data_IF_080830439074
#
_entry.id   IF_080830439074
#
_cell.length_a   1.000
_cell.length_b   1.000
_cell.length_c   1.000
_cell.angle_alpha   90.00
_cell.angle_beta   90.00
_cell.angle_gamma   90.00
#
_symmetry.space_group_name_H-M   'P 1'
#
loop_
_entity.id
_entity.type
_entity.pdbx_description
1 polymer ?
#
# COMPACT_ATOMS: atom_id res chain seq x y z
N UNK A 1 -18.16 31.02 -32.34
CA UNK A 1 -16.94 31.08 -31.25
C UNK A 1 -17.32 31.20 -30.05
N UNK A 2 -16.25 29.52 -29.21
CA UNK A 2 -16.42 29.03 -27.93
C UNK A 2 -17.45 28.12 -28.37
N UNK A 3 -17.39 26.78 -27.36
CA UNK A 3 -16.45 25.87 -26.63
C UNK A 3 -15.47 24.84 -26.85
N UNK A 4 -14.07 24.84 -27.43
CA UNK A 4 -13.99 23.47 -27.08
C UNK A 4 -12.84 23.13 -25.84
N UNK A 5 -13.97 22.27 -24.95
CA UNK A 5 -13.37 21.72 -23.75
C UNK A 5 -12.39 20.55 -23.45
N UNK A 6 -11.57 20.93 -23.31
CA UNK A 6 -10.18 19.96 -23.56
C UNK A 6 -10.36 18.41 -22.46
N UNK A 7 -11.72 18.59 -21.99
CA UNK A 7 -11.85 16.89 -21.11
C UNK A 7 -12.62 16.13 -20.91
N UNK A 8 -13.88 16.13 -22.25
CA UNK A 8 -14.61 15.60 -22.33
C UNK A 8 -13.81 14.44 -23.51
N UNK A 9 -13.74 13.32 -22.30
CA UNK A 9 -13.22 11.70 -22.70
C UNK A 9 -15.04 10.88 -23.30
N UNK A 10 -14.72 10.53 -23.79
CA UNK A 10 -16.36 9.95 -23.85
C UNK A 10 -15.77 8.52 -23.85
N UNK A 11 -16.32 8.33 -22.58
CA UNK A 11 -15.62 6.74 -21.83
C UNK A 11 -17.10 5.58 -22.38
N UNK A 12 -18.21 6.18 -23.07
CA UNK A 12 -19.42 5.26 -23.15
C UNK A 12 -20.13 5.82 -24.85
N UNK A 13 -19.21 5.03 -25.54
CA UNK A 13 -20.31 4.91 -27.09
C UNK A 13 -21.36 4.42 -27.02
N UNK A 14 -22.08 5.63 -27.40
CA UNK A 14 -23.17 5.40 -27.67
C UNK A 14 -24.23 4.09 -28.79
N UNK A 15 -24.80 3.27 -28.07
CA UNK A 15 -25.87 2.96 -28.91
C UNK A 15 -26.66 2.06 -27.62
N UNK A 16 -28.24 3.04 -27.78
CA UNK A 16 -29.15 2.68 -28.08
C UNK A 16 -29.58 1.36 -27.65
N UNK A 17 -29.99 1.04 -26.51
CA UNK A 17 -31.83 0.72 -26.03
C UNK A 17 -31.96 0.79 -24.40
N UNK A 18 -33.49 1.69 -24.71
CA UNK A 18 -33.90 1.90 -23.34
C UNK A 18 -35.03 0.69 -23.20
N UNK A 19 -35.05 0.68 -21.60
CA UNK A 19 -36.32 0.24 -21.18
C UNK A 19 -36.11 0.78 -19.89
N UNK A 20 -37.34 1.45 -19.76
CA UNK A 20 -38.22 2.50 -18.99
C UNK A 20 -39.30 1.29 -17.60
N UNK A 21 -39.40 1.54 -16.57
CA UNK A 21 -40.44 0.63 -15.82
C UNK A 21 -40.12 -0.09 -15.04
N UNK A 22 -40.70 -0.51 -13.81
CA UNK A 22 -41.29 0.75 -12.87
C UNK A 22 -41.62 -0.35 -11.30
N UNK A 23 -41.40 0.65 -10.36
CA UNK A 23 -42.42 -0.29 -9.10
C UNK A 23 -43.32 -1.01 -8.90
N UNK A 24 -42.50 -1.78 -7.73
CA UNK A 24 -43.74 -3.27 -6.84
C UNK A 24 -43.45 -3.36 -5.33
N UNK A 25 -43.63 -2.16 -4.49
CA UNK A 25 -43.59 -2.65 -3.36
C UNK A 25 -44.47 -4.37 -3.20
N UNK A 26 -44.30 -5.01 -2.23
CA UNK A 26 -44.68 -6.32 -1.40
C UNK A 26 -44.51 -6.98 -0.33
N UNK A 27 -45.27 -6.74 0.70
CA UNK A 27 -44.82 -6.69 1.70
C UNK A 27 -46.16 -7.98 2.06
N UNK A 28 -46.00 -8.83 2.41
CA UNK A 28 -47.00 -10.20 3.19
C UNK A 28 -45.64 -11.25 3.64
N UNK A 29 -46.05 -11.66 5.08
CA UNK A 29 -46.98 -11.53 6.15
C UNK A 29 -46.60 -11.84 7.62
N UNK A 30 -47.21 -11.45 8.46
CA UNK A 30 -47.46 -11.55 9.68
C UNK A 30 -47.79 -13.62 10.34
N UNK A 31 -47.34 -13.72 11.62
CA UNK A 31 -47.95 -13.22 12.84
C UNK A 31 -46.45 -14.11 13.87
N UNK A 32 -46.56 -13.84 14.68
CA UNK A 32 -47.75 -13.80 16.22
C UNK A 32 -47.15 -12.81 17.34
N UNK A 33 -47.83 -11.86 18.14
CA UNK A 33 -47.42 -11.20 19.27
C UNK A 33 -48.71 -11.44 20.45
N UNK A 34 -48.10 -11.63 21.50
CA UNK A 34 -49.42 -10.89 22.69
C UNK A 34 -48.68 -9.75 23.27
N UNK A 35 -50.03 -8.98 23.12
CA UNK A 35 -50.18 -7.73 23.65
C UNK A 35 -49.89 -7.71 25.44
N UNK A 36 -49.28 -6.44 25.32
CA UNK A 36 -49.71 -5.61 26.78
C UNK A 36 -49.62 -4.22 26.56
N UNK A 37 -50.70 -3.08 27.14
CA UNK A 37 -50.79 -1.98 26.19
C UNK A 37 -50.20 -0.99 27.12
N UNK A 38 -50.69 0.69 27.05
CA UNK A 38 -49.16 1.23 26.49
C UNK A 38 -49.19 2.51 27.46
N UNK A 39 -47.81 2.86 27.86
CA UNK A 39 -47.47 4.44 28.59
C UNK A 39 -46.98 5.13 27.54
N UNK A 40 -47.38 6.31 27.80
CA UNK A 40 -47.00 7.47 26.70
C UNK A 40 -45.82 8.21 27.54
N UNK A 41 -44.67 8.45 26.76
CA UNK A 41 -43.93 9.21 27.35
C UNK A 41 -42.92 9.72 26.36
N UNK A 42 -42.40 10.68 26.22
CA UNK A 42 -41.47 11.01 24.80
C UNK A 42 -40.20 10.52 24.58
N UNK A 43 -39.75 10.80 23.69
CA UNK A 43 -38.20 10.02 22.97
C UNK A 43 -37.17 10.93 24.11
N UNK A 44 -36.53 10.45 24.85
CA UNK A 44 -35.23 10.62 24.99
C UNK A 44 -34.33 11.21 24.00
N UNK A 45 -33.44 12.14 24.01
CA UNK A 45 -32.53 13.05 23.64
C UNK A 45 -31.27 11.87 23.29
N UNK A 46 -30.68 12.89 22.29
CA UNK A 46 -29.13 12.11 22.02
C UNK A 46 -28.76 12.46 23.25
N UNK A 47 -28.01 11.64 23.51
CA UNK A 47 -26.76 11.76 24.03
C UNK A 47 -25.05 11.59 23.59
N UNK A 48 -24.73 13.19 23.59
CA UNK A 48 -23.13 13.02 23.24
C UNK A 48 -22.38 12.47 24.18
N UNK A 49 -22.10 11.41 23.75
CA UNK A 49 -20.71 10.74 24.81
C UNK A 49 -19.40 11.36 24.06
N UNK A 50 -19.00 12.48 25.06
CA UNK A 50 -17.77 12.62 25.18
C UNK A 50 -16.51 11.60 25.46
N UNK A 51 -16.16 11.19 24.15
CA UNK A 51 -14.76 9.98 24.33
C UNK A 51 -13.63 11.13 25.36
N UNK A 52 -13.22 10.52 26.93
CA UNK A 52 -12.31 10.52 27.68
C UNK A 52 -11.45 10.43 26.85
N UNK A 53 -10.74 11.74 26.51
CA UNK A 53 -9.15 12.01 26.36
C UNK A 53 -8.21 11.27 26.96
N UNK A 54 -7.40 10.26 27.17
CA UNK A 54 -6.61 9.74 27.47
C UNK A 54 -5.25 10.36 27.17
N UNK A 55 -4.98 11.41 28.53
CA UNK A 55 -3.89 12.32 28.96
C UNK A 55 -2.59 11.44 28.75
N UNK A 56 -1.80 11.57 28.04
CA UNK A 56 -0.30 11.23 27.88
C UNK A 56 0.20 10.77 29.21
N UNK A 57 0.70 9.97 29.80
CA UNK A 57 2.13 10.23 30.91
C UNK A 57 3.28 10.39 30.05
N UNK A 58 3.74 11.88 30.10
CA UNK A 58 5.25 12.37 30.30
C UNK A 58 6.10 11.59 31.52
N UNK A 59 7.09 11.28 30.72
CA UNK A 59 8.41 10.77 31.89
C UNK A 59 8.30 9.38 32.20
N UNK A 60 9.03 8.60 31.51
CA UNK A 60 9.84 7.60 31.67
C UNK A 60 11.43 7.75 31.43
N UNK A 61 12.09 7.51 32.74
CA UNK A 61 13.24 8.05 33.07
C UNK A 61 14.34 7.02 31.91
N UNK A 62 15.47 7.35 31.53
CA UNK A 62 16.03 6.78 29.84
C UNK A 62 16.58 5.88 30.43
N UNK A 63 15.81 4.73 29.88
CA UNK A 63 16.74 3.48 28.97
C UNK A 63 17.21 3.91 28.04
N UNK A 64 18.83 3.69 28.32
CA UNK A 64 19.96 4.90 27.58
C UNK A 64 19.51 4.17 26.28
N UNK A 65 18.95 5.28 25.27
CA UNK A 65 18.96 5.05 24.00
C UNK A 65 19.60 4.55 23.15
N UNK A 66 19.25 3.10 22.49
CA UNK A 66 20.22 2.46 21.53
C UNK A 66 20.12 3.89 20.42
N UNK A 67 21.69 4.57 20.18
CA UNK A 67 21.97 5.45 19.59
C UNK A 67 20.71 5.59 18.59
N UNK A 68 19.91 6.81 18.59
CA UNK A 68 19.04 6.54 17.53
C UNK A 68 19.58 7.22 16.15
N UNK A 69 19.50 6.10 15.28
CA UNK A 69 19.89 6.27 13.93
C UNK A 69 20.09 8.14 13.01
N UNK A 70 20.51 8.09 12.31
CA UNK A 70 20.39 9.81 11.45
C UNK A 70 19.31 9.72 10.69
N UNK A 71 18.28 11.05 10.71
CA UNK A 71 17.64 10.53 9.19
C UNK A 71 18.01 10.66 7.83
N UNK A 72 17.11 9.82 7.20
CA UNK A 72 17.52 10.32 6.03
C UNK A 72 17.06 10.89 4.90
N UNK A 73 17.23 11.80 4.54
CA UNK A 73 16.65 13.32 3.30
C UNK A 73 16.71 12.62 1.92
N UNK A 74 16.01 12.35 1.26
CA UNK A 74 15.70 12.09 -0.08
C UNK A 74 16.54 13.42 -0.93
N UNK A 75 17.46 13.49 -1.42
CA UNK A 75 17.97 14.75 -2.07
C UNK A 75 17.78 14.25 -3.69
N UNK A 76 16.70 14.50 -4.63
CA UNK A 76 15.95 14.37 -5.96
C UNK A 76 15.79 12.94 -6.06
N UNK A 77 15.67 12.52 -7.02
CA UNK A 77 15.25 11.23 -7.51
C UNK A 77 16.14 9.89 -6.94
N UNK A 78 15.15 9.00 -6.68
CA UNK A 78 15.71 7.47 -6.46
C UNK A 78 16.69 7.07 -7.62
N UNK A 79 17.82 6.94 -7.63
CA UNK A 79 18.59 6.94 -8.87
C UNK A 79 18.22 5.14 -9.37
N UNK A 80 17.40 4.90 -9.65
CA UNK A 80 16.77 3.23 -9.60
C UNK A 80 17.35 2.68 -10.70
N UNK A 81 17.56 1.29 -10.87
CA UNK A 81 18.18 0.43 -11.98
C UNK A 81 17.39 0.36 -13.05
N UNK A 82 17.69 0.72 -14.06
CA UNK A 82 16.71 0.45 -15.44
C UNK A 82 16.28 -1.36 -15.91
N UNK A 83 15.06 -1.90 -15.53
CA UNK A 83 14.87 -2.55 -16.02
C UNK A 83 14.42 -3.73 -14.64
N UNK A 84 13.65 -4.66 -14.62
CA UNK A 84 13.67 -5.87 -13.62
C UNK A 84 14.39 -6.33 -13.12
N UNK A 85 15.54 -7.11 -13.64
CA UNK A 85 16.58 -7.98 -13.48
C UNK A 85 17.31 -6.97 -12.74
N UNK A 86 17.85 -5.76 -12.58
CA UNK A 86 18.65 -5.19 -12.45
C UNK A 86 17.91 -4.41 -10.99
N UNK A 87 16.76 -4.11 -10.83
CA UNK A 87 16.12 -3.82 -9.89
C UNK A 87 15.53 -5.11 -8.61
N UNK A 88 15.52 -6.38 -8.96
CA UNK A 88 15.94 -7.38 -8.31
C UNK A 88 17.00 -7.41 -7.54
N UNK A 89 18.07 -7.56 -8.21
CA UNK A 89 19.60 -7.36 -7.63
C UNK A 89 19.83 -6.40 -6.97
N UNK A 90 19.41 -5.30 -6.45
CA UNK A 90 19.28 -3.86 -6.10
C UNK A 90 18.48 -4.37 -4.45
N UNK A 91 16.87 -4.94 -4.81
CA UNK A 91 16.66 -5.47 -3.59
C UNK A 91 17.16 -6.47 -2.67
N UNK A 92 17.84 -7.34 -3.52
CA UNK A 92 18.79 -8.52 -2.89
C UNK A 92 19.85 -7.94 -2.10
N UNK A 93 20.57 -7.00 -2.53
CA UNK A 93 21.44 -6.22 -1.89
C UNK A 93 20.49 -5.72 -0.75
N UNK A 94 19.57 -4.73 -0.74
CA UNK A 94 19.17 -4.50 0.46
C UNK A 94 18.84 -4.82 1.05
N UNK A 95 18.30 -6.16 1.11
CA UNK A 95 17.39 -7.35 2.00
C UNK A 95 18.83 -7.76 2.84
N UNK A 96 20.02 -8.20 1.74
CA UNK A 96 21.03 -8.46 3.02
C UNK A 96 21.93 -7.86 3.53
N UNK A 97 21.73 -6.59 2.90
CA UNK A 97 22.40 -5.33 4.01
C UNK A 97 21.46 -4.69 5.21
N UNK A 98 19.76 -5.23 5.13
CA UNK A 98 19.38 -4.72 6.47
C UNK A 98 19.46 -5.55 7.35
N UNK A 99 19.73 -7.24 6.56
CA UNK A 99 19.90 -8.22 7.50
C UNK A 99 20.98 -8.25 8.35
N UNK A 100 22.26 -7.85 7.80
CA UNK A 100 23.71 -7.38 8.98
C UNK A 100 23.20 -6.32 9.05
N UNK A 101 22.42 -5.18 9.09
CA UNK A 101 22.57 -3.85 10.12
C UNK A 101 21.62 -4.44 11.24
N UNK A 102 20.61 -5.52 11.35
CA UNK A 102 19.86 -5.79 12.42
C UNK A 102 20.43 -6.82 12.86
N UNK A 103 21.53 -8.05 12.49
CA UNK A 103 22.22 -8.68 13.29
C UNK A 103 23.27 -8.15 13.89
N UNK A 104 24.13 -7.14 13.48
CA UNK A 104 24.94 -5.86 14.03
C UNK A 104 24.35 -5.22 15.38
N UNK A 105 22.90 -4.69 15.32
CA UNK A 105 22.11 -4.57 16.43
C UNK A 105 22.47 -2.93 16.59
N UNK A 106 22.56 -2.27 15.14
CA UNK A 106 23.32 -0.95 15.15
C UNK A 106 22.71 0.25 14.02
N UNK A 107 22.65 1.45 14.08
CA UNK A 107 21.47 2.12 13.25
C UNK A 107 22.60 1.80 11.79
N UNK A 108 22.10 2.13 10.96
CA UNK A 108 22.16 1.88 9.52
C UNK A 108 23.53 3.52 9.30
N UNK A 109 24.34 3.37 8.48
CA UNK A 109 24.92 4.54 7.80
C UNK A 109 24.90 5.11 7.10
N UNK A 110 24.86 6.21 6.34
CA UNK A 110 24.24 7.54 5.35
C UNK A 110 24.85 6.28 4.29
N UNK A 111 25.85 5.99 4.25
CA UNK A 111 26.10 4.88 2.54
C UNK A 111 25.44 3.83 2.49
N UNK A 112 24.99 2.96 3.75
CA UNK A 112 23.98 2.24 3.76
C UNK A 112 22.81 2.62 3.47
N UNK A 113 21.94 3.64 4.04
CA UNK A 113 20.95 4.43 3.53
C UNK A 113 20.57 4.48 2.13
N UNK A 114 21.45 5.02 1.86
CA UNK A 114 21.26 5.41 0.38
C UNK A 114 21.55 3.95 -0.77
N UNK A 115 21.97 2.83 0.02
CA UNK A 115 21.48 1.69 -0.89
C UNK A 115 20.14 1.37 -0.33
N UNK A 116 20.28 0.73 0.95
CA UNK A 116 18.53 0.25 1.16
C UNK A 116 17.57 1.48 0.65
N UNK A 117 17.79 2.64 0.38
CA UNK A 117 16.30 3.57 -0.38
C UNK A 117 16.40 2.93 -1.71
N UNK A 118 17.06 1.97 -2.53
CA UNK A 118 16.72 2.02 -3.88
C UNK A 118 16.02 0.16 -3.50
N UNK A 119 15.66 -0.19 -2.05
CA UNK A 119 14.48 -1.38 -2.32
C UNK A 119 13.06 -0.81 -3.01
N UNK A 120 12.91 -1.53 -3.89
CA UNK A 120 11.55 -1.26 -4.46
C UNK A 120 10.49 -2.38 -3.90
N UNK A 121 11.15 -3.39 -3.24
CA UNK A 121 9.95 -4.42 -3.10
C UNK A 121 9.50 -5.66 -4.21
N UNK A 122 8.71 -6.12 -4.24
CA UNK A 122 8.39 -7.18 -5.53
C UNK A 122 6.91 -6.98 -6.08
N UNK A 123 6.29 -5.97 -5.49
CA UNK A 123 4.67 -5.68 -5.59
C UNK A 123 4.73 -5.25 -7.59
N UNK A 124 5.67 -4.65 -8.36
CA UNK A 124 5.48 -5.21 -9.81
C UNK A 124 5.10 -6.61 -10.49
N UNK A 125 4.36 -6.38 -10.77
CA UNK A 125 4.06 -7.78 -11.42
C UNK A 125 4.98 -8.61 -12.43
N UNK A 126 5.42 -7.79 -13.12
CA UNK A 126 6.82 -8.02 -14.14
C UNK A 126 7.67 -8.62 -13.15
N UNK A 127 8.43 -8.40 -12.12
CA UNK A 127 9.23 -8.62 -11.31
C UNK A 127 8.85 -9.85 -10.43
N UNK A 128 7.61 -9.90 -9.75
CA UNK A 128 7.03 -10.96 -9.20
C UNK A 128 6.95 -12.16 -9.89
N UNK A 129 6.10 -12.07 -10.89
CA UNK A 129 5.64 -13.27 -11.79
C UNK A 129 7.12 -14.19 -12.93
N UNK A 130 8.42 -13.25 -12.61
CA UNK A 130 9.67 -13.83 -12.81
C UNK A 130 10.47 -14.14 -11.63
N UNK A 131 10.87 -13.75 -10.94
CA UNK A 131 11.44 -14.33 -9.37
C UNK A 131 11.09 -14.94 -8.40
N UNK A 132 9.59 -15.20 -8.63
CA UNK A 132 9.35 -16.11 -7.50
C UNK A 132 9.24 -17.42 -8.73
N UNK A 133 9.30 -18.37 -7.75
CA UNK A 133 9.10 -19.86 -8.31
C UNK A 133 7.18 -20.46 -8.58
N UNK A 134 6.84 -20.58 -9.47
CA UNK A 134 5.38 -20.97 -9.51
C UNK A 134 5.13 -22.26 -9.19
N UNK A 135 3.96 -22.59 -8.43
CA UNK A 135 3.79 -24.01 -7.99
C UNK A 135 3.07 -24.92 -8.83
N UNK A 136 3.07 -24.64 -10.13
CA UNK A 136 2.86 -25.32 -11.43
C UNK A 136 4.08 -25.66 -12.45
N UNK A 137 5.38 -24.93 -12.48
CA UNK A 137 6.30 -25.00 -13.06
C UNK A 137 7.52 -25.42 -12.24
N UNK A 138 8.04 -26.45 -12.48
CA UNK A 138 9.78 -26.61 -11.96
C UNK A 138 10.55 -25.93 -12.57
N UNK A 139 10.96 -25.14 -11.05
CA UNK A 139 12.07 -24.46 -10.82
C UNK A 139 11.81 -23.05 -11.12
N UNK A 140 13.03 -21.94 -11.57
CA UNK A 140 12.88 -20.17 -11.54
C UNK A 140 12.48 -20.18 -13.42
N UNK A 141 11.85 -19.31 -13.53
CA UNK A 141 11.96 -19.08 -15.07
C UNK A 141 13.42 -18.80 -15.50
N UNK A 142 13.25 -18.78 -16.97
CA UNK A 142 14.59 -19.20 -17.70
C UNK A 142 15.56 -17.34 -17.51
N UNK A 143 16.73 -17.66 -16.95
CA UNK A 143 17.47 -16.61 -16.66
C UNK A 143 17.24 -15.61 -15.71
N UNK A 144 16.62 -15.88 -14.79
CA UNK A 144 16.42 -15.79 -12.80
C UNK A 144 16.58 -16.50 -12.36
N UNK A 145 17.08 -17.94 -12.33
CA UNK A 145 17.46 -19.10 -11.57
C UNK A 145 18.34 -18.47 -10.36
N UNK A 146 19.51 -17.69 -10.61
CA UNK A 146 20.02 -17.28 -9.75
C UNK A 146 19.94 -16.22 -8.83
N UNK A 147 19.15 -15.24 -9.40
CA UNK A 147 17.97 -14.18 -8.47
C UNK A 147 16.79 -15.32 -7.75
N UNK A 148 16.62 -16.06 -8.01
CA UNK A 148 15.14 -16.62 -7.53
C UNK A 148 16.17 -17.31 -6.73
N UNK A 149 17.10 -18.50 -6.38
CA UNK A 149 17.57 -18.95 -5.77
C UNK A 149 18.22 -18.38 -4.71
N UNK A 150 19.26 -17.27 -4.73
CA UNK A 150 19.60 -15.94 -3.80
C UNK A 150 18.46 -15.38 -2.94
N UNK A 151 17.49 -15.08 -3.48
CA UNK A 151 16.13 -14.75 -2.68
C UNK A 151 16.22 -15.71 -1.38
N UNK A 152 15.60 -16.61 -2.32
CA UNK A 152 14.84 -18.31 -1.24
C UNK A 152 16.21 -17.99 -0.21
N UNK A 153 17.70 -17.88 -0.52
CA UNK A 153 18.65 -18.50 0.22
C UNK A 153 18.74 -16.99 0.97
N UNK A 154 18.54 -16.34 1.09
CA UNK A 154 18.35 -14.53 1.80
C UNK A 154 17.25 -14.17 3.04
N UNK A 155 16.99 -15.28 2.75
CA UNK A 155 14.85 -14.41 3.44
C UNK A 155 14.51 -16.69 4.35
N UNK A 156 13.79 -16.25 5.36
CA UNK A 156 13.51 -17.24 5.87
C UNK A 156 11.84 -17.49 4.94
N UNK A 157 11.51 -18.59 5.30
CA UNK A 157 10.24 -19.62 4.37
C UNK A 157 8.79 -18.08 4.81
N UNK A 158 8.47 -17.70 5.65
CA UNK A 158 7.65 -16.93 6.17
C UNK A 158 7.70 -15.93 5.57
N UNK A 159 9.39 -14.75 5.60
CA UNK A 159 9.62 -13.77 4.58
C UNK A 159 9.28 -14.06 3.40
N UNK A 160 9.74 -15.22 2.40
CA UNK A 160 9.10 -15.77 1.47
C UNK A 160 8.19 -15.60 0.72
N UNK A 161 7.16 -15.67 1.57
CA UNK A 161 5.91 -16.70 1.32
C UNK A 161 4.88 -14.94 1.40
N UNK A 162 5.74 -14.24 2.41
CA UNK A 162 5.13 -12.75 2.49
C UNK A 162 5.42 -11.89 1.19
N UNK A 163 6.52 -11.87 1.02
CA UNK A 163 7.10 -11.07 -0.25
C UNK A 163 6.38 -11.90 -1.69
N UNK A 164 6.05 -13.08 -1.81
CA UNK A 164 5.49 -13.52 -2.80
C UNK A 164 3.91 -13.12 -3.22
N UNK A 165 3.48 -12.57 -1.66
CA UNK A 165 2.20 -12.21 -1.64
C UNK A 165 2.09 -10.68 -1.48
N UNK A 166 3.12 -9.76 -1.85
CA UNK A 166 2.94 -8.49 -1.50
C UNK A 166 2.76 -7.83 -2.68
N UNK A 167 2.14 -8.27 -4.51
CA UNK A 167 1.71 -8.38 -5.38
C UNK A 167 0.19 -7.90 -5.04
N UNK A 168 -0.40 -8.89 -4.24
CA UNK A 168 -2.01 -8.96 -4.48
C UNK A 168 -2.29 -7.75 -3.92
N UNK A 169 -1.47 -7.11 -2.62
CA UNK A 169 -2.09 -5.54 -2.20
C UNK A 169 -1.53 -4.62 -2.69
N UNK A 170 -0.71 -4.78 -3.52
CA UNK A 170 0.15 -3.59 -4.27
C UNK A 170 -0.93 -2.44 -5.05
N UNK A 171 -1.46 -1.38 -4.40
CA UNK A 171 -1.88 0.14 -5.12
C UNK A 171 -1.12 1.14 -5.13
N UNK A 172 -0.58 1.85 -5.71
CA UNK A 172 0.77 2.42 -6.14
C UNK A 172 -0.05 3.47 -7.55
N UNK A 173 0.11 4.46 -6.91
CA UNK A 173 0.01 6.20 -7.95
C UNK A 173 1.43 5.89 -8.49
N UNK A 174 1.26 5.59 -9.62
CA UNK A 174 3.10 6.18 -10.33
C UNK A 174 3.25 7.29 -9.77
N UNK A 175 4.92 6.97 -10.02
CA UNK A 175 5.90 8.53 -9.85
C UNK A 175 5.79 9.14 -10.71
N UNK A 176 5.70 9.36 -12.21
CA UNK A 176 5.05 10.40 -12.63
C UNK A 176 3.59 11.31 -12.73
N UNK A 177 2.33 10.67 -11.94
CA UNK A 177 1.93 11.01 -11.69
C UNK A 177 2.13 11.74 -10.21
N UNK A 178 2.94 11.24 -9.00
CA UNK A 178 3.31 12.33 -8.07
C UNK A 178 3.97 13.43 -8.33
N UNK A 179 4.57 13.01 -9.03
CA UNK A 179 5.66 14.69 -9.91
C UNK A 179 4.58 15.50 -10.57
N UNK A 180 3.95 15.23 -11.11
CA UNK A 180 2.81 16.16 -12.22
C UNK A 180 2.05 16.72 -10.81
N UNK A 181 1.31 16.31 -9.79
CA UNK A 181 0.68 16.43 -8.41
C UNK A 181 1.80 17.79 -8.08
N UNK A 182 2.95 17.23 -7.56
CA UNK A 182 4.01 18.46 -6.72
C UNK A 182 3.80 19.79 -7.36
N UNK A 183 4.60 19.15 -9.12
CA UNK A 183 4.68 20.67 -10.27
C UNK A 183 3.04 20.87 -9.66
N UNK A 184 2.16 20.80 -9.58
CA UNK A 184 0.87 21.38 -9.94
C UNK A 184 0.66 22.21 -8.22
N UNK A 185 1.19 21.86 -7.17
CA UNK A 185 1.28 22.84 -6.01
C UNK A 185 2.25 23.82 -5.94
N UNK A 186 3.28 23.06 -6.44
CA UNK A 186 4.51 24.58 -6.34
C UNK A 186 3.69 25.85 -7.86
N UNK A 187 3.52 25.46 -8.24
CA UNK A 187 2.55 26.60 -9.30
C UNK A 187 1.24 27.28 -8.22
N UNK A 188 0.94 26.48 -7.20
CA UNK A 188 -0.37 27.54 -6.20
C UNK A 188 0.54 27.82 -5.43
N UNK A 189 1.64 28.13 -5.25
CA UNK A 189 2.81 28.73 -4.49
C UNK A 189 3.02 27.72 -3.13
N UNK A 190 2.71 26.46 -3.10
CA UNK A 190 3.65 25.99 -1.93
C UNK A 190 4.82 25.60 -2.22
#
# INVERSE_FOLDING_TARGET
MSDNDPFTLDMFGSSHSALSSGLGLGVTAFADRPRTDPIDGDPPTVGSHSLPATERPVDQPGVEAAERGSNFYLSGNRSLAKGWKARARENLDAISLAAAIAAEDRPATAQEQARLIRFTGFGASDLANAIFSRPCEEGFRKGWEDLGEELQASVNEADYASLARCTQYAHFTPEFIIQAIWKGLERLGW
#
